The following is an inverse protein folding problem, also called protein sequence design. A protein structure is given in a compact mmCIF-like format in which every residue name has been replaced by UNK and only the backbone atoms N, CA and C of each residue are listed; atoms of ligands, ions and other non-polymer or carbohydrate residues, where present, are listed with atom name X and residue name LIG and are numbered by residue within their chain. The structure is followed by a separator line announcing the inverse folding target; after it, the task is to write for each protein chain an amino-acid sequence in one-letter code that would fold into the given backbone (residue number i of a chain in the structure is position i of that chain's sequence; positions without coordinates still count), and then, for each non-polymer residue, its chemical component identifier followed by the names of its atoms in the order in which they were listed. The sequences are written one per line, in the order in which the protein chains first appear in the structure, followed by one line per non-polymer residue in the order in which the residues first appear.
data_IF_725425864226
#
_entry.id   IF_725425864226
#
_cell.length_a   1.000
_cell.length_b   1.000
_cell.length_c   1.000
_cell.angle_alpha   90.00
_cell.angle_beta   90.00
_cell.angle_gamma   90.00
#
_symmetry.space_group_name_H-M   'P 1'
#
loop_
_entity.id
_entity.type
_entity.pdbx_description
1 polymer ?
#
# COMPACT_ATOMS: atom_id res chain seq x y z
N UNK A 1 -9.48 5.73 -24.15
CA UNK A 1 -10.55 4.95 -23.54
C UNK A 1 -10.30 3.40 -23.87
N UNK A 2 -9.99 2.41 -23.20
CA UNK A 2 -9.85 1.00 -23.47
C UNK A 2 -11.22 0.75 -24.19
N UNK A 3 -11.15 -0.28 -25.36
CA UNK A 3 -12.29 -0.68 -25.44
C UNK A 3 -13.11 -1.78 -24.54
N UNK A 4 -14.58 -1.44 -24.18
CA UNK A 4 -15.25 -2.15 -23.26
C UNK A 4 -15.25 -3.55 -23.09
N UNK A 5 -14.60 -4.61 -24.54
CA UNK A 5 -14.84 -5.92 -24.38
C UNK A 5 -13.49 -6.16 -24.12
N UNK A 6 -12.86 -5.29 -24.00
CA UNK A 6 -11.22 -5.69 -23.33
C UNK A 6 -11.23 -5.17 -21.60
N UNK A 7 -11.74 -4.61 -21.33
CA UNK A 7 -12.30 -3.66 -19.70
C UNK A 7 -13.43 -5.13 -19.13
N UNK A 8 -14.17 -5.63 -20.23
CA UNK A 8 -14.85 -6.87 -19.81
C UNK A 8 -13.85 -8.14 -19.53
N UNK A 9 -13.29 -8.19 -20.53
CA UNK A 9 -12.16 -9.67 -20.31
C UNK A 9 -11.92 -9.40 -18.63
N UNK A 10 -10.64 -8.37 -19.17
CA UNK A 10 -9.63 -8.12 -17.76
C UNK A 10 -11.00 -7.85 -15.90
N UNK A 11 -12.33 -7.40 -16.20
CA UNK A 11 -12.93 -8.00 -15.05
C UNK A 11 -13.52 -9.28 -14.72
N UNK A 12 -13.78 -10.09 -16.31
CA UNK A 12 -14.08 -11.67 -15.56
C UNK A 12 -13.12 -12.50 -15.44
N UNK A 13 -11.86 -12.17 -16.03
CA UNK A 13 -10.64 -12.59 -15.72
C UNK A 13 -10.27 -12.60 -14.40
N UNK A 14 -10.14 -11.19 -13.69
CA UNK A 14 -9.84 -11.14 -12.24
C UNK A 14 -10.73 -12.19 -11.37
N UNK A 15 -12.43 -11.70 -11.52
CA UNK A 15 -12.93 -12.12 -10.89
C UNK A 15 -13.63 -13.28 -10.88
N UNK A 16 -13.22 -14.43 -12.34
CA UNK A 16 -13.20 -15.33 -12.94
C UNK A 16 -15.02 -16.31 -12.65
N UNK A 17 -15.66 -15.31 -12.60
CA UNK A 17 -17.06 -15.41 -12.64
C UNK A 17 -17.74 -14.19 -13.55
N UNK A 18 -18.80 -14.73 -14.28
CA UNK A 18 -19.36 -13.69 -15.38
C UNK A 18 -20.63 -12.92 -14.73
N UNK A 19 -21.04 -13.54 -13.68
CA UNK A 19 -22.04 -13.03 -12.93
C UNK A 19 -21.45 -11.63 -11.94
N UNK A 20 -20.30 -12.46 -11.34
CA UNK A 20 -19.82 -10.97 -10.32
C UNK A 20 -19.17 -10.13 -11.31
N UNK A 21 -18.63 -10.35 -12.58
CA UNK A 21 -18.04 -9.13 -13.42
C UNK A 21 -19.10 -7.91 -13.90
N UNK A 22 -20.41 -8.88 -14.29
CA UNK A 22 -21.63 -7.82 -14.45
C UNK A 22 -21.85 -7.02 -13.65
N UNK A 23 -22.42 -7.17 -12.04
CA UNK A 23 -22.45 -6.90 -11.36
C UNK A 23 -21.62 -5.16 -10.96
N UNK A 24 -19.96 -5.67 -11.16
CA UNK A 24 -18.80 -4.53 -10.89
C UNK A 24 -18.89 -3.74 -11.67
N UNK A 25 -18.97 -4.38 -13.40
CA UNK A 25 -19.55 -3.23 -15.21
C UNK A 25 -20.94 -2.74 -14.75
N UNK A 26 -21.76 -2.46 -13.96
CA UNK A 26 -23.23 -2.59 -14.10
C UNK A 26 -23.65 -3.19 -15.27
N UNK A 27 -23.52 -4.11 -15.72
CA UNK A 27 -24.28 -4.95 -17.49
C UNK A 27 -25.17 -6.31 -16.78
N UNK A 28 -25.12 -6.35 -17.94
CA UNK A 28 -26.19 -7.73 -17.46
C UNK A 28 -25.27 -9.48 -17.94
N UNK A 29 -25.45 -9.98 -17.42
CA UNK A 29 -24.88 -10.92 -17.70
C UNK A 29 -24.43 -11.49 -19.45
N UNK A 30 -25.65 -11.83 -20.07
CA UNK A 30 -25.90 -11.89 -21.38
C UNK A 30 -25.12 -11.26 -22.16
N UNK A 31 -24.40 -9.25 -22.01
CA UNK A 31 -24.00 -8.56 -21.84
C UNK A 31 -22.27 -8.99 -21.88
N UNK A 32 -22.01 -9.06 -20.98
CA UNK A 32 -20.50 -10.24 -20.68
C UNK A 32 -20.17 -10.94 -21.51
N UNK A 33 -21.11 -11.77 -21.58
CA UNK A 33 -20.93 -13.32 -22.47
C UNK A 33 -20.84 -12.60 -23.98
N UNK A 34 -21.84 -11.63 -24.28
CA UNK A 34 -21.34 -11.49 -25.62
C UNK A 34 -20.00 -11.02 -26.08
N UNK A 35 -19.59 -9.39 -25.43
CA UNK A 35 -18.37 -9.33 -25.25
C UNK A 35 -17.21 -9.81 -24.96
N UNK A 36 -17.03 -10.91 -24.39
CA UNK A 36 -16.35 -12.47 -24.41
C UNK A 36 -16.22 -12.85 -25.72
N UNK A 37 -17.50 -13.53 -26.02
CA UNK A 37 -17.58 -13.76 -27.52
C UNK A 37 -17.12 -13.10 -28.68
N UNK A 38 -17.27 -11.91 -28.90
CA UNK A 38 -16.37 -10.85 -29.70
C UNK A 38 -15.55 -10.38 -30.07
N UNK A 39 -14.88 -10.97 -28.70
CA UNK A 39 -12.90 -10.99 -28.35
C UNK A 39 -12.63 -12.30 -29.04
N UNK A 40 -13.31 -13.24 -28.42
CA UNK A 40 -12.68 -14.68 -29.03
C UNK A 40 -13.14 -15.02 -30.66
N UNK A 41 -14.54 -14.29 -31.38
CA UNK A 41 -14.06 -14.47 -32.33
C UNK A 41 -13.85 -13.18 -33.35
N UNK A 42 -13.13 -11.96 -32.72
CA UNK A 42 -12.14 -11.52 -33.38
C UNK A 42 -10.42 -11.98 -33.55
N UNK A 43 -9.95 -12.45 -32.31
CA UNK A 43 -8.41 -12.88 -32.28
C UNK A 43 -8.79 -14.52 -32.78
N UNK A 44 -9.91 -15.06 -33.28
CA UNK A 44 -9.91 -16.20 -33.67
C UNK A 44 -9.35 -17.93 -32.56
N UNK A 45 -9.56 -17.32 -31.23
CA UNK A 45 -9.40 -18.02 -30.53
C UNK A 45 -9.85 -18.16 -29.31
N UNK A 46 -10.00 -19.33 -28.08
CA UNK A 46 -10.48 -19.23 -27.01
C UNK A 46 -9.44 -18.29 -26.24
N UNK A 47 -10.65 -17.66 -25.06
CA UNK A 47 -9.78 -16.66 -24.24
C UNK A 47 -9.96 -17.31 -22.51
N UNK A 48 -11.27 -17.84 -22.74
CA UNK A 48 -11.90 -18.46 -21.17
C UNK A 48 -12.02 -19.67 -21.69
N UNK A 49 -11.92 -20.66 -20.30
CA UNK A 49 -12.70 -21.89 -20.33
C UNK A 49 -12.61 -22.10 -18.91
N UNK A 50 -14.33 -22.98 -18.97
CA UNK A 50 -14.84 -23.54 -17.59
C UNK A 50 -13.79 -24.27 -16.92
N UNK A 51 -13.31 -24.26 -15.88
CA UNK A 51 -12.95 -25.41 -15.15
C UNK A 51 -13.33 -25.31 -13.59
N UNK A 52 -14.03 -26.54 -12.99
CA UNK A 52 -15.07 -26.75 -12.28
C UNK A 52 -16.26 -25.97 -12.10
N UNK A 53 -16.05 -25.34 -11.29
CA UNK A 53 -17.17 -24.22 -10.80
C UNK A 53 -16.57 -22.87 -11.27
N UNK A 54 -15.64 -22.50 -11.87
CA UNK A 54 -14.62 -21.43 -12.15
C UNK A 54 -14.68 -21.22 -13.65
N UNK A 55 -14.17 -19.96 -13.90
CA UNK A 55 -13.84 -19.52 -15.04
C UNK A 55 -11.96 -19.40 -15.26
N UNK A 56 -11.67 -19.83 -16.21
CA UNK A 56 -10.12 -19.47 -15.78
C UNK A 56 -9.50 -19.16 -17.93
N UNK A 57 -8.23 -18.44 -17.29
CA UNK A 57 -7.56 -18.38 -18.93
C UNK A 57 -7.25 -19.50 -19.61
N UNK A 58 -7.46 -19.31 -20.85
CA UNK A 58 -6.87 -20.18 -21.69
C UNK A 58 -5.16 -19.90 -21.64
N UNK A 59 -4.22 -20.83 -22.58
CA UNK A 59 -2.90 -20.06 -22.63
C UNK A 59 -3.49 -19.10 -23.73
N UNK A 60 -3.80 -18.79 -24.53
CA UNK A 60 -4.16 -17.68 -25.29
C UNK A 60 -4.65 -16.41 -24.69
N UNK A 61 -5.60 -16.28 -23.68
CA UNK A 61 -6.26 -15.71 -22.21
C UNK A 61 -5.35 -15.31 -21.67
N UNK A 62 -4.67 -15.84 -21.30
CA UNK A 62 -3.11 -15.58 -20.16
C UNK A 62 -2.58 -14.37 -21.05
N UNK A 63 -1.84 -14.58 -22.15
CA UNK A 63 -1.29 -13.47 -23.39
C UNK A 63 -2.17 -12.20 -23.70
N UNK A 64 -3.42 -12.59 -23.65
CA UNK A 64 -4.17 -10.80 -24.01
C UNK A 64 -4.49 -10.60 -22.83
N UNK A 65 -5.00 -11.25 -21.90
CA UNK A 65 -4.10 -10.45 -20.56
C UNK A 65 -3.47 -9.29 -20.25
N UNK A 66 -2.75 -10.28 -20.18
CA UNK A 66 -0.77 -9.34 -19.98
C UNK A 66 -1.09 -8.16 -21.02
N UNK A 67 -1.24 -8.23 -22.10
CA UNK A 67 -1.72 -7.04 -23.14
C UNK A 67 -2.65 -6.28 -23.49
N UNK A 68 -3.90 -6.60 -22.67
CA UNK A 68 -4.81 -6.09 -21.78
C UNK A 68 -4.86 -5.37 -20.47
N UNK A 69 -4.21 -5.31 -19.61
CA UNK A 69 -3.36 -4.78 -18.67
C UNK A 69 -2.49 -3.77 -19.40
N UNK A 70 -1.69 -3.82 -19.99
CA UNK A 70 -0.64 -2.98 -20.48
C UNK A 70 -1.49 -1.84 -21.13
N UNK A 71 -2.57 -1.90 -21.99
CA UNK A 71 -3.39 -1.12 -22.91
C UNK A 71 -4.19 -0.35 -21.89
N UNK A 72 -4.56 -0.89 -20.94
CA UNK A 72 -5.70 0.12 -19.89
C UNK A 72 -4.44 1.29 -19.16
N UNK A 73 -3.43 0.47 -18.83
CA UNK A 73 -2.37 1.26 -17.97
C UNK A 73 -2.05 2.39 -18.60
N UNK A 74 -1.71 2.22 -19.77
CA UNK A 74 -1.24 3.59 -21.12
C UNK A 74 -3.05 4.86 -21.25
N UNK A 75 -4.21 3.61 -21.30
CA UNK A 75 -5.14 4.76 -21.53
C UNK A 75 -5.16 5.29 -19.99
N UNK A 76 -5.17 4.95 -19.23
CA UNK A 76 -5.77 5.84 -18.14
C UNK A 76 -3.95 6.97 -17.56
N UNK A 77 -2.97 6.53 -17.62
CA UNK A 77 -2.01 8.10 -18.24
C UNK A 77 -2.55 8.73 -19.24
N UNK A 78 -3.06 8.29 -20.10
CA UNK A 78 -2.98 9.30 -21.31
C UNK A 78 -4.31 9.86 -20.73
N UNK A 79 -5.22 9.35 -20.24
CA UNK A 79 -6.63 10.69 -19.20
C UNK A 79 -5.93 11.07 -18.60
N UNK A 80 -4.70 10.83 -17.38
CA UNK A 80 -4.74 11.76 -16.88
C UNK A 80 -3.34 12.98 -17.48
N UNK A 81 -2.90 12.88 -18.14
CA UNK A 81 -1.96 13.31 -18.88
C UNK A 81 -2.54 14.11 -20.14
N UNK A 82 -3.84 14.03 -20.50
CA UNK A 82 -4.48 14.99 -21.22
C UNK A 82 -5.81 16.23 -19.91
N UNK A 83 -6.40 15.62 -18.96
CA UNK A 83 -6.66 16.19 -17.72
C UNK A 83 -5.93 17.36 -17.43
N UNK A 84 -4.36 16.98 -17.22
CA UNK A 84 -3.68 17.94 -16.74
C UNK A 84 -3.11 19.01 -17.71
N UNK A 85 -2.92 18.74 -19.03
CA UNK A 85 -2.61 19.83 -19.87
C UNK A 85 -3.57 20.84 -20.27
N UNK A 86 -4.86 20.73 -19.88
CA UNK A 86 -6.60 21.43 -19.90
C UNK A 86 -6.61 22.38 -18.55
N UNK A 87 -6.00 21.56 -17.92
CA UNK A 87 -6.38 22.41 -16.32
C UNK A 87 -5.46 23.52 -16.26
N UNK A 88 -5.84 24.74 -15.24
CA UNK A 88 -5.43 25.28 -14.51
C UNK A 88 -4.65 24.63 -13.68
N UNK A 89 -5.23 23.71 -12.52
CA UNK A 89 -4.24 23.21 -11.43
C UNK A 89 -4.13 21.63 -11.94
N UNK A 90 -3.12 21.45 -11.95
CA UNK A 90 -2.81 19.85 -12.40
C UNK A 90 -2.96 18.86 -11.39
N UNK A 91 -3.59 18.06 -11.31
CA UNK A 91 -3.67 16.87 -9.99
C UNK A 91 -2.90 15.70 -10.15
N UNK A 92 -2.80 15.10 -9.37
CA UNK A 92 -1.51 13.51 -9.15
C UNK A 92 -1.87 12.84 -8.09
N UNK A 93 -2.05 11.56 -8.55
CA UNK A 93 -2.60 10.43 -7.39
C UNK A 93 -1.10 10.02 -7.18
N UNK A 94 -0.92 9.94 -5.96
CA UNK A 94 0.00 9.53 -5.16
C UNK A 94 -0.54 8.23 -4.25
N UNK A 95 0.50 7.17 -4.18
CA UNK A 95 0.14 5.89 -2.85
C UNK A 95 0.98 6.39 -1.72
N UNK A 96 0.53 5.79 -0.73
CA UNK A 96 1.11 5.58 0.92
C UNK A 96 0.52 4.49 1.40
N UNK A 97 2.09 3.68 2.43
CA UNK A 97 1.58 3.10 3.18
C UNK A 97 0.86 3.39 4.52
N UNK A 98 0.03 2.89 5.16
CA UNK A 98 -0.65 3.29 6.29
C UNK A 98 -0.12 3.77 7.38
N UNK A 99 1.39 3.63 7.65
CA UNK A 99 2.04 4.78 8.33
C UNK A 99 2.39 6.41 7.59
N UNK A 100 3.13 5.70 6.38
CA UNK A 100 3.26 7.17 5.95
C UNK A 100 1.96 7.83 5.56
N UNK A 101 1.26 7.23 4.89
CA UNK A 101 0.12 8.18 4.17
C UNK A 101 -0.60 8.83 5.73
N UNK A 102 -0.53 8.06 6.64
CA UNK A 102 -1.42 8.66 8.30
C UNK A 102 -0.30 9.81 9.17
N UNK A 103 0.78 9.27 9.25
CA UNK A 103 1.97 10.12 10.25
C UNK A 103 2.91 10.70 9.97
N UNK A 104 2.88 10.08 8.17
CA UNK A 104 4.17 11.25 7.58
C UNK A 104 3.98 12.03 6.30
N UNK A 105 3.26 11.99 5.10
CA UNK A 105 2.86 12.85 4.17
C UNK A 105 2.14 13.61 4.53
N UNK A 106 0.76 13.80 5.56
CA UNK A 106 0.29 14.38 5.61
C UNK A 106 0.75 15.78 5.53
N UNK A 107 1.65 16.19 6.81
CA UNK A 107 2.00 17.48 6.70
C UNK A 107 2.79 18.31 5.89
N UNK A 108 3.47 16.88 5.13
CA UNK A 108 4.33 17.30 3.79
C UNK A 108 3.50 17.75 2.60
N UNK A 109 2.73 17.10 2.68
CA UNK A 109 1.56 17.25 1.36
C UNK A 109 0.87 18.67 1.46
N UNK A 110 0.61 19.16 2.93
CA UNK A 110 0.01 20.36 3.09
C UNK A 110 1.14 21.10 2.57
N UNK A 111 1.77 21.33 3.27
CA UNK A 111 3.35 22.02 2.80
C UNK A 111 3.83 22.27 1.62
N UNK A 112 3.48 21.45 0.79
CA UNK A 112 3.51 21.30 -0.86
C UNK A 112 2.68 21.99 -1.37
N UNK A 113 1.17 21.90 -0.72
CA UNK A 113 0.50 22.72 -1.48
C UNK A 113 0.60 23.98 -1.47
N UNK A 114 0.52 24.51 -0.01
CA UNK A 114 1.03 25.79 0.17
C UNK A 114 2.23 26.42 -1.19
N UNK A 115 3.12 25.89 -1.19
CA UNK A 115 4.37 26.22 -1.74
C UNK A 115 3.57 25.95 -3.67
N UNK A 116 2.80 25.16 -4.06
CA UNK A 116 2.42 25.02 -5.26
C UNK A 116 1.08 24.75 -5.17
N UNK A 117 0.74 26.06 -5.46
CA UNK A 117 -0.62 26.42 -5.58
C UNK A 117 -1.20 25.73 -6.78
N UNK A 118 -0.73 25.72 -8.17
CA UNK A 118 -1.45 24.88 -8.79
C UNK A 118 -1.45 23.52 -9.32
N UNK A 119 -0.88 23.04 -8.03
CA UNK A 119 -0.86 21.38 -8.17
C UNK A 119 -1.71 20.69 -7.00
N UNK A 120 -2.44 19.55 -6.85
CA UNK A 120 -3.16 19.27 -6.12
C UNK A 120 -2.28 17.91 -5.91
N UNK A 121 -2.39 17.47 -5.00
CA UNK A 121 -1.73 15.57 -4.84
C UNK A 121 -3.03 14.74 -4.16
N UNK A 122 -3.66 14.27 -4.85
CA UNK A 122 -4.71 13.16 -4.26
C UNK A 122 -3.96 11.93 -3.45
N UNK A 123 -4.32 11.78 -2.35
CA UNK A 123 -3.52 10.96 -1.72
C UNK A 123 -4.32 9.21 -1.34
N UNK A 124 -3.52 8.22 -2.11
CA UNK A 124 -4.50 6.96 -1.53
C UNK A 124 -3.63 6.08 -0.29
N UNK A 125 -3.97 5.68 0.80
CA UNK A 125 -3.74 4.84 1.65
C UNK A 125 -3.92 3.78 1.65
N UNK A 126 -3.04 3.28 1.10
CA UNK A 126 -3.35 1.08 1.28
C UNK A 126 -2.40 0.50 1.71
N UNK A 127 -2.29 -0.66 1.91
CA UNK A 127 -1.35 -1.21 2.21
C UNK A 127 -0.17 -1.66 0.87
N UNK A 128 0.93 -2.35 1.41
CA UNK A 128 2.15 -1.88 0.49
C UNK A 128 1.82 -2.65 -0.92
N UNK A 129 1.55 -3.71 -0.93
CA UNK A 129 0.48 -4.58 -1.81
C UNK A 129 -0.46 -4.40 -2.97
N UNK A 130 -0.93 -3.37 -2.81
CA UNK A 130 -2.18 -2.52 -2.72
C UNK A 130 -1.78 -1.12 -3.24
N UNK A 131 -0.60 -0.52 -3.19
CA UNK A 131 -0.21 0.48 -3.50
C UNK A 131 0.64 0.03 -4.47
N UNK A 132 1.45 -1.24 -4.88
CA UNK A 132 2.43 -1.55 -5.38
C UNK A 132 1.48 -2.17 -6.91
N UNK A 133 0.14 -2.46 -7.12
CA UNK A 133 -0.92 -3.11 -7.98
C UNK A 133 -1.42 -1.52 -8.54
N UNK A 134 -1.98 -0.43 -7.52
CA UNK A 134 -2.02 0.80 -8.10
C UNK A 134 -1.06 1.64 -8.71
N UNK A 135 0.25 1.33 -8.63
CA UNK A 135 1.29 1.95 -9.35
C UNK A 135 1.50 1.22 -10.79
N UNK A 136 1.51 -0.33 -10.91
CA UNK A 136 1.63 -0.65 -12.15
C UNK A 136 -0.12 -0.73 -13.08
N UNK A 137 -1.01 -0.41 -12.46
CA UNK A 137 -2.23 -0.40 -13.30
C UNK A 137 -1.91 1.03 -13.89
N UNK A 138 -1.11 2.48 -13.29
CA UNK A 138 -1.19 3.73 -13.54
C UNK A 138 -2.24 4.73 -12.86
N UNK A 139 -2.91 3.91 -11.87
CA UNK A 139 -4.06 4.45 -11.02
C UNK A 139 -3.15 5.66 -10.40
N UNK A 140 -1.44 5.52 -9.89
CA UNK A 140 -1.13 6.48 -8.99
C UNK A 140 -0.03 6.25 -9.71
N UNK A 141 1.29 7.20 -9.37
CA UNK A 141 2.34 7.56 -10.52
C UNK A 141 3.25 7.45 -9.55
N UNK A 142 2.95 7.96 -8.70
CA UNK A 142 3.85 7.53 -7.19
C UNK A 142 3.56 6.90 -6.57
N UNK A 143 4.27 5.69 -5.60
CA UNK A 143 4.18 5.57 -4.53
C UNK A 143 5.34 5.84 -2.75
N UNK A 144 4.62 5.99 -2.27
CA UNK A 144 5.98 5.69 -0.83
C UNK A 144 5.29 5.12 0.15
N UNK A 145 6.26 3.96 0.24
CA UNK A 145 6.34 2.69 1.13
C UNK A 145 7.59 2.19 2.16
N UNK A 146 6.72 1.58 2.83
CA UNK A 146 7.57 0.45 3.55
C UNK A 146 7.02 -1.25 3.33
N UNK A 147 8.45 -1.66 3.91
CA UNK A 147 8.18 -3.05 3.80
C UNK A 147 8.73 -3.85 2.39
N UNK A 148 8.79 -4.85 1.88
CA UNK A 148 9.79 -5.61 1.30
C UNK A 148 8.78 -5.61 0.47
N UNK A 149 9.35 -5.25 -1.14
CA UNK A 149 9.14 -4.88 -3.00
C UNK A 149 10.36 -5.45 -3.80
N UNK A 150 9.46 -5.72 -5.11
CA UNK A 150 10.61 -5.97 -5.86
C UNK A 150 11.39 -4.80 -6.57
N UNK A 151 12.65 -5.02 -6.35
CA UNK A 151 13.76 -4.02 -6.45
C UNK A 151 13.52 -3.75 -8.12
N UNK A 152 13.68 -4.84 -9.05
CA UNK A 152 13.72 -5.27 -10.47
C UNK A 152 12.89 -4.65 -11.09
N UNK A 153 11.46 -4.45 -10.63
CA UNK A 153 10.72 -3.49 -11.50
C UNK A 153 10.04 -2.36 -11.36
N UNK A 154 10.32 -1.58 -10.39
CA UNK A 154 10.50 -0.31 -10.07
C UNK A 154 11.93 0.20 -10.30
N UNK A 155 11.42 1.81 -10.20
CA UNK A 155 12.25 2.75 -9.66
C UNK A 155 12.32 3.24 -8.24
N UNK A 156 13.14 2.91 -7.41
CA UNK A 156 12.75 3.40 -6.05
C UNK A 156 14.47 4.09 -5.98
N UNK A 157 13.93 5.12 -4.85
CA UNK A 157 14.79 6.01 -3.56
C UNK A 157 14.42 5.91 -2.47
N UNK A 158 15.70 5.89 -1.43
CA UNK A 158 15.61 5.99 -0.66
C UNK A 158 14.80 7.19 0.31
N UNK A 159 13.53 7.86 1.08
CA UNK A 159 13.08 8.82 1.49
C UNK A 159 13.55 9.04 2.86
N UNK A 160 13.51 8.26 4.07
CA UNK A 160 14.24 7.90 5.37
C UNK A 160 13.85 6.42 6.06
N UNK A 161 14.96 6.44 7.36
CA UNK A 161 14.96 5.46 7.88
C UNK A 161 13.92 5.60 9.00
N UNK A 162 13.00 4.45 9.01
CA UNK A 162 12.48 4.45 10.13
C UNK A 162 12.40 2.87 11.16
N UNK A 163 12.43 2.95 12.16
CA UNK A 163 12.41 1.90 13.34
C UNK A 163 10.78 1.48 14.43
N UNK A 164 10.67 0.33 14.20
CA UNK A 164 9.68 -0.42 14.58
C UNK A 164 10.12 -0.49 15.93
N UNK A 165 9.14 -0.27 16.90
CA UNK A 165 9.29 -0.22 18.37
C UNK A 165 8.25 -1.15 19.14
N UNK A 166 7.57 -1.68 20.26
CA UNK A 166 6.51 -2.24 20.65
C UNK A 166 6.18 -0.93 21.68
N UNK A 167 4.65 -1.20 21.23
CA UNK A 167 4.01 0.28 22.05
C UNK A 167 2.94 -0.16 22.64
N UNK A 168 3.07 0.08 23.81
CA UNK A 168 1.76 -0.22 24.98
C UNK A 168 1.38 1.50 25.67
N UNK A 169 0.04 1.10 26.22
CA UNK A 169 -0.23 2.43 26.55
C UNK A 169 0.56 2.77 27.78
N UNK A 170 0.53 4.13 28.23
CA UNK A 170 1.06 4.70 29.49
C UNK A 170 0.86 4.00 30.68
N UNK A 171 -0.58 3.44 31.17
CA UNK A 171 -0.86 3.01 32.15
C UNK A 171 -0.63 1.37 32.57
N UNK A 172 -0.09 0.64 31.36
CA UNK A 172 0.54 -0.15 31.29
C UNK A 172 1.51 -0.49 32.42
N UNK A 173 1.46 -1.62 32.65
CA UNK A 173 2.68 -2.10 34.29
C UNK A 173 4.03 -2.24 33.69
N UNK A 174 4.04 -2.34 32.19
CA UNK A 174 5.72 -2.32 31.89
C UNK A 174 5.61 -0.89 31.16
N UNK A 175 5.35 -0.18 31.38
CA UNK A 175 5.46 1.42 30.81
C UNK A 175 6.91 2.21 31.14
N UNK A 176 6.78 1.66 32.60
CA UNK A 176 8.40 1.80 33.52
C UNK A 176 9.74 1.02 32.73
N UNK A 177 9.68 0.37 31.81
CA UNK A 177 11.27 -0.48 31.68
C UNK A 177 11.32 0.52 30.39
N UNK A 178 12.86 0.36 29.99
CA UNK A 178 12.91 0.74 28.86
C UNK A 178 13.41 0.01 27.74
N UNK A 179 13.42 -1.23 28.08
CA UNK A 179 13.72 -2.19 27.06
C UNK A 179 12.89 -3.46 27.32
N UNK A 180 12.16 -3.90 26.54
CA UNK A 180 11.23 -5.36 26.34
C UNK A 180 12.36 -6.53 25.83
N UNK A 181 12.57 -7.62 26.77
CA UNK A 181 12.52 -8.83 25.30
C UNK A 181 11.45 -9.73 24.56
N UNK A 182 11.97 -10.55 23.81
CA UNK A 182 10.90 -10.99 22.72
C UNK A 182 9.80 -11.90 23.68
N UNK A 183 10.58 -12.90 24.77
CA UNK A 183 9.43 -13.86 25.25
C UNK A 183 8.29 -12.79 26.54
N UNK A 184 8.56 -11.86 26.81
CA UNK A 184 7.79 -10.73 27.16
C UNK A 184 6.97 -10.14 26.19
N UNK A 185 7.23 -9.50 25.19
CA UNK A 185 6.50 -9.11 23.89
C UNK A 185 5.39 -10.49 23.52
N UNK A 186 5.93 -11.78 23.07
CA UNK A 186 5.09 -12.98 23.47
C UNK A 186 3.95 -13.02 24.31
N UNK A 187 4.14 -12.71 25.93
CA UNK A 187 3.56 -13.04 26.93
C UNK A 187 2.26 -12.13 26.53
N UNK A 188 2.19 -10.91 26.01
CA UNK A 188 1.46 -10.02 25.62
C UNK A 188 0.16 -10.15 25.35
N UNK A 189 -0.81 -9.68 25.23
CA UNK A 189 -1.81 -9.88 24.46
C UNK A 189 -1.66 -8.94 23.12
N UNK A 190 -1.13 -9.15 21.79
CA UNK A 190 -0.36 -8.62 20.69
C UNK A 190 -1.62 -8.51 20.00
N UNK A 191 -1.67 -7.28 19.51
CA UNK A 191 -2.64 -6.54 18.31
C UNK A 191 -2.02 -6.28 17.66
N UNK A 192 -2.18 -6.96 16.45
CA UNK A 192 -0.96 -7.16 14.93
C UNK A 192 -2.19 -6.52 13.93
N UNK A 193 -1.22 -6.28 12.73
CA UNK A 193 -1.71 -5.68 11.63
C UNK A 193 -1.80 -7.19 10.89
N UNK A 194 -2.71 -7.18 9.94
CA UNK A 194 -3.23 -7.95 9.14
C UNK A 194 -2.29 -8.50 8.40
N UNK A 195 -2.06 -9.86 7.74
CA UNK A 195 -1.17 -10.94 6.61
C UNK A 195 -1.51 -9.82 5.58
N UNK A 196 -0.09 -9.19 5.20
CA UNK A 196 0.17 -8.74 3.64
C UNK A 196 0.55 -7.59 4.64
N UNK A 197 0.64 -6.98 5.73
CA UNK A 197 1.23 -5.34 6.73
C UNK A 197 2.63 -5.53 5.65
N UNK A 198 3.48 -4.54 5.62
CA UNK A 198 5.07 -4.36 5.90
C UNK A 198 5.50 -4.41 6.92
N UNK A 199 4.55 -3.63 7.52
CA UNK A 199 5.31 -3.76 9.54
C UNK A 199 4.84 -5.27 10.19
N UNK A 200 4.19 -5.70 9.79
CA UNK A 200 3.97 -7.47 9.95
C UNK A 200 4.65 -8.19 9.46
N UNK A 201 4.90 -8.00 8.35
CA UNK A 201 6.38 -9.20 8.05
C UNK A 201 7.93 -8.58 8.42
N UNK A 202 7.65 -7.48 8.44
CA UNK A 202 9.38 -7.01 9.42
C UNK A 202 8.94 -7.62 10.66
N UNK A 203 8.21 -7.30 11.43
CA UNK A 203 8.63 -7.57 12.81
C UNK A 203 8.36 -9.59 12.76
N UNK A 204 7.78 -10.47 11.95
CA UNK A 204 7.78 -11.85 11.67
C UNK A 204 9.52 -11.91 11.13
N UNK A 205 10.49 -10.98 10.02
CA UNK A 205 11.37 -11.39 9.64
C UNK A 205 12.10 -11.36 11.13
N UNK A 206 12.23 -10.09 11.32
CA UNK A 206 13.23 -10.14 12.82
C UNK A 206 13.08 -11.02 13.94
N UNK A 207 11.88 -12.04 14.06
CA UNK A 207 11.61 -13.05 15.05
C UNK A 207 12.72 -14.43 14.41
N UNK A 208 12.52 -14.51 13.34
CA UNK A 208 13.08 -15.61 12.95
C UNK A 208 14.23 -15.57 13.11
N UNK A 209 15.21 -14.41 12.68
CA UNK A 209 16.50 -13.75 12.91
C UNK A 209 17.07 -14.19 14.52
N UNK A 210 15.78 -13.72 15.32
CA UNK A 210 16.05 -14.15 16.82
C UNK A 210 15.73 -15.65 17.44
N UNK A 211 15.51 -16.63 16.15
CA UNK A 211 15.28 -18.23 16.45
C UNK A 211 13.70 -18.24 17.22
N UNK A 212 12.64 -17.31 16.92
CA UNK A 212 11.10 -17.23 17.28
C UNK A 212 10.99 -17.65 16.04
N UNK A 213 9.56 -18.49 16.34
CA UNK A 213 8.85 -19.17 14.58
C UNK A 213 7.83 -18.33 14.73
N UNK A 214 7.09 -17.53 13.58
CA UNK A 214 6.40 -16.71 13.89
C UNK A 214 4.79 -17.38 13.48
N UNK A 215 4.93 -18.62 13.42
CA UNK A 215 3.75 -19.50 12.92
C UNK A 215 3.56 -20.17 15.00
N UNK A 216 3.67 -19.59 15.73
CA UNK A 216 3.61 -19.60 16.96
C UNK A 216 3.13 -18.44 17.63
N UNK A 217 2.95 -17.41 17.21
CA UNK A 217 2.06 -16.46 17.63
C UNK A 217 0.64 -16.55 17.17
N UNK A 218 -0.10 -16.58 18.19
CA UNK A 218 -1.87 -16.79 18.39
C UNK A 218 -1.55 -15.14 18.72
N UNK A 219 -2.08 -14.22 17.66
CA UNK A 219 -2.80 -12.44 18.08
C UNK A 219 -3.69 -12.67 18.68
N UNK A 220 -3.91 -11.89 19.48
CA UNK A 220 -5.52 -11.79 20.35
C UNK A 220 -6.06 -10.99 19.44
N UNK A 221 -5.63 -10.02 18.78
CA UNK A 221 -6.40 -9.68 17.78
C UNK A 221 -5.70 -9.30 16.25
N UNK A 222 -6.15 -9.22 15.00
CA UNK A 222 -5.86 -8.97 13.89
C UNK A 222 -6.53 -7.65 13.20
N UNK A 223 -5.80 -7.05 12.82
CA UNK A 223 -6.82 -5.14 12.43
C UNK A 223 -5.87 -4.84 11.30
N UNK A 224 -6.43 -4.27 10.55
CA UNK A 224 -5.85 -3.55 9.18
C UNK A 224 -5.72 -2.26 9.45
N UNK A 225 -6.48 -1.83 10.51
CA UNK A 225 -6.58 -0.39 10.57
C UNK A 225 -5.47 0.24 11.61
N UNK A 226 -4.70 1.30 11.85
CA UNK A 226 -3.55 1.18 12.74
C UNK A 226 -3.95 2.39 13.75
N UNK A 227 -5.08 2.90 13.40
CA UNK A 227 -5.64 4.12 14.16
C UNK A 227 -6.79 2.83 15.22
N UNK A 228 -7.35 1.69 14.86
CA UNK A 228 -7.67 0.97 15.63
C UNK A 228 -7.09 0.53 16.48
N UNK A 229 -6.05 -0.33 16.11
CA UNK A 229 -5.08 -0.71 16.57
C UNK A 229 -4.84 0.59 18.08
N UNK A 230 -3.77 1.39 17.71
CA UNK A 230 -3.57 2.57 18.47
C UNK A 230 -4.91 2.63 19.71
N UNK A 231 -6.15 2.87 19.50
CA UNK A 231 -7.49 3.30 20.10
C UNK A 231 -7.33 2.03 21.17
N UNK A 232 -7.22 0.91 20.59
CA UNK A 232 -7.58 -0.53 21.55
C UNK A 232 -5.92 -0.82 22.35
N UNK A 233 -5.06 -0.08 22.39
CA UNK A 233 -3.53 0.09 22.92
C UNK A 233 -3.64 1.23 23.72
N UNK A 234 -4.23 2.24 23.88
CA UNK A 234 -4.61 3.25 24.56
C UNK A 234 -5.36 3.00 25.96
N UNK A 235 -6.80 1.89 25.27
CA UNK A 235 -7.79 1.60 26.52
C UNK A 235 -7.14 0.52 27.69
N UNK A 236 -5.63 0.16 26.62
CA UNK A 236 -5.24 -1.11 28.25
C UNK A 236 -5.65 -2.57 27.39
N UNK A 237 -6.41 -2.77 26.46
CA UNK A 237 -6.76 -4.27 25.91
C UNK A 237 -5.52 -5.43 25.21
N UNK A 238 -4.09 -4.40 25.31
CA UNK A 238 -3.27 -5.02 24.59
C UNK A 238 -2.31 -4.14 23.98
N UNK A 239 -1.47 -4.49 23.53
CA UNK A 239 -0.09 -4.28 23.14
C UNK A 239 0.14 -4.12 21.42
N UNK A 240 1.17 -3.41 20.71
CA UNK A 240 1.26 -3.67 19.53
C UNK A 240 2.83 -3.15 18.97
N UNK A 241 3.19 -3.85 17.97
CA UNK A 241 4.65 -3.17 16.89
C UNK A 241 4.05 -2.04 15.81
N UNK A 242 5.10 -1.00 15.92
CA UNK A 242 4.33 0.07 15.46
C UNK A 242 5.77 0.82 14.79
N UNK A 243 5.48 1.31 13.78
CA UNK A 243 6.15 2.66 13.40
C UNK A 243 6.77 3.86 14.66
N UNK A 244 8.13 4.26 14.82
CA UNK A 244 8.49 5.00 15.89
C UNK A 244 7.70 6.40 15.33
N UNK A 245 7.84 6.18 14.10
CA UNK A 245 7.07 7.94 13.36
C UNK A 245 5.28 7.83 13.48
N UNK A 246 5.00 6.55 13.96
CA UNK A 246 3.87 6.89 14.63
C UNK A 246 2.77 7.07 15.84
N UNK A 247 4.64 7.59 16.50
CA UNK A 247 4.30 7.50 17.87
C UNK A 247 5.04 9.30 18.22
N UNK A 248 5.51 10.08 16.84
CA UNK A 248 5.99 11.02 17.51
C UNK A 248 5.53 12.26 17.66
N UNK A 249 4.04 11.99 17.17
CA UNK A 249 3.29 13.26 17.44
C UNK A 249 2.87 13.96 19.13
N UNK A 250 2.79 14.94 19.52
CA UNK A 250 2.64 15.46 20.49
C UNK A 250 1.35 14.93 21.13
N UNK A 251 0.48 14.56 20.42
CA UNK A 251 -0.55 13.50 20.92
C UNK A 251 -0.32 11.75 21.36
N UNK A 252 0.30 11.32 20.38
CA UNK A 252 0.52 10.03 20.49
C UNK A 252 1.74 10.14 21.92
N UNK A 253 2.72 10.51 21.83
CA UNK A 253 3.58 10.62 22.85
C UNK A 253 3.28 10.39 24.30
N UNK A 254 2.33 11.27 24.31
CA UNK A 254 1.16 11.33 25.71
C UNK A 254 0.48 10.05 26.26
N UNK A 255 -0.02 9.36 25.40
CA UNK A 255 -0.87 7.95 25.49
C UNK A 255 -0.01 7.04 25.59
N UNK A 256 1.28 6.80 24.60
CA UNK A 256 1.91 5.76 24.72
C UNK A 256 3.47 5.93 25.10
N UNK A 257 3.67 5.07 25.44
CA UNK A 257 5.07 3.82 25.62
C UNK A 257 5.67 3.66 24.63
N UNK A 258 6.59 3.93 23.77
CA UNK A 258 7.40 3.39 23.09
C UNK A 258 8.88 2.92 23.39
N UNK A 259 8.88 1.02 23.95
CA UNK A 259 9.67 0.45 24.44
C UNK A 259 10.67 -0.66 23.28
N UNK A 260 12.26 -0.12 23.42
CA UNK A 260 13.01 -0.23 22.83
C UNK A 260 13.11 -2.14 23.13
N UNK A 261 13.44 -3.06 21.72
CA UNK A 261 13.65 -4.48 22.24
C UNK A 261 15.09 -4.53 22.09
N UNK A 262 14.98 -5.58 23.26
CA UNK A 262 15.98 -5.91 24.09
C UNK A 262 17.25 -6.30 22.70
N UNK A 263 18.36 -6.15 22.29
CA UNK A 263 19.36 -6.90 21.31
C UNK A 263 19.27 -6.69 19.94
N UNK A 264 17.38 -5.84 20.04
CA UNK A 264 17.27 -5.73 18.45
C UNK A 264 16.92 -4.67 17.88
N UNK A 265 17.10 -4.12 16.71
CA UNK A 265 16.54 -3.02 16.11
C UNK A 265 15.87 -3.42 14.83
N UNK A 266 14.62 -3.38 15.01
CA UNK A 266 14.21 -3.25 13.43
C UNK A 266 13.79 -1.93 12.60
N UNK A 267 15.18 -1.82 12.15
CA UNK A 267 15.46 -1.30 10.90
C UNK A 267 14.85 -1.58 9.64
N UNK A 268 13.92 -0.28 8.69
CA UNK A 268 13.47 -0.25 7.88
C UNK A 268 13.97 1.13 7.17
N UNK A 269 13.37 1.06 6.00
CA UNK A 269 13.19 2.29 4.68
C UNK A 269 11.75 2.47 4.66
N UNK A 270 12.17 3.94 4.80
CA UNK A 270 10.59 4.31 3.21
C UNK A 270 11.11 4.75 2.50
N UNK A 271 10.69 3.85 1.47
CA UNK A 271 11.00 4.38 -0.23
C UNK A 271 9.96 4.68 -0.98
N UNK A 272 10.27 5.99 -1.99
CA UNK A 272 9.82 6.15 -2.97
C UNK A 272 9.77 5.09 -4.09
N UNK A 273 8.61 4.76 -5.05
CA UNK A 273 8.97 4.02 -6.20
C UNK A 273 7.79 4.29 -7.20
N UNK A 274 8.16 4.45 -8.54
CA UNK A 274 7.45 4.72 -9.43
C UNK A 274 8.13 4.45 -10.48
N UNK A 275 7.43 4.57 -12.08
CA UNK A 275 7.95 3.90 -13.42
C UNK A 275 8.19 4.45 -13.98
N UNK A 276 9.18 4.22 -15.12
CA UNK A 276 10.38 4.90 -16.01
C UNK A 276 9.67 5.80 -17.10
N UNK A 277 7.93 5.71 -17.17
CA UNK A 277 7.09 6.57 -18.20
C UNK A 277 5.71 7.70 -17.09
N UNK A 278 6.31 7.29 -15.87
CA UNK A 278 5.68 8.66 -15.52
C UNK A 278 6.04 9.91 -15.27
N UNK A 279 5.30 10.85 -15.39
CA UNK A 279 5.47 12.41 -15.02
C UNK A 279 6.87 12.73 -14.19
N UNK A 280 8.01 12.50 -15.10
CA UNK A 280 9.30 12.61 -13.48
C UNK A 280 9.13 13.93 -13.79
N UNK A 281 8.56 15.08 -14.18
CA UNK A 281 8.98 16.35 -13.52
C UNK A 281 8.22 16.51 -12.08
N UNK A 282 6.94 16.30 -11.89
CA UNK A 282 6.12 16.67 -10.74
C UNK A 282 6.74 15.14 -9.92
N UNK A 283 7.17 13.93 -10.14
CA UNK A 283 7.86 13.03 -9.45
C UNK A 283 8.86 13.77 -8.44
N UNK A 284 10.21 13.74 -9.46
CA UNK A 284 11.49 14.89 -9.15
C UNK A 284 11.06 15.26 -7.87
N UNK A 285 10.19 16.29 -8.41
CA UNK A 285 9.94 17.50 -7.65
C UNK A 285 8.92 17.64 -6.36
N UNK A 286 8.55 16.77 -6.34
CA UNK A 286 8.03 16.12 -5.05
C UNK A 286 8.33 15.30 -4.03
N UNK A 287 9.95 14.44 -4.33
CA UNK A 287 10.78 13.81 -3.78
C UNK A 287 11.68 14.36 -3.29
N UNK A 288 11.90 15.48 -3.90
CA UNK A 288 13.14 16.48 -3.71
C UNK A 288 12.20 17.27 -2.25
N UNK A 289 10.97 17.81 -2.50
CA UNK A 289 10.68 18.60 -1.71
C UNK A 289 10.35 17.28 -0.64
N UNK A 290 10.05 16.51 -0.67
CA UNK A 290 10.06 15.72 0.92
C UNK A 290 10.91 15.67 1.70
N UNK A 291 11.93 14.93 0.88
CA UNK A 291 13.33 14.68 1.28
C UNK A 291 13.53 16.38 2.03
N UNK A 292 13.84 17.46 1.48
CA UNK A 292 14.20 18.77 2.43
C UNK A 292 13.35 18.98 3.44
N UNK A 293 12.16 18.71 3.54
CA UNK A 293 11.45 18.87 4.91
C UNK A 293 11.45 17.72 5.53
N UNK A 294 12.26 16.53 5.63
CA UNK A 294 12.14 15.72 6.70
C UNK A 294 13.79 16.18 7.24
N UNK A 295 14.63 16.96 6.68
CA UNK A 295 15.75 17.37 7.12
C UNK A 295 16.09 18.55 7.89
N UNK A 296 14.93 19.53 7.75
CA UNK A 296 14.84 20.83 8.48
C UNK A 296 13.94 19.84 10.11
N UNK A 297 13.06 19.22 9.69
CA UNK A 297 12.55 18.27 10.77
C UNK A 297 13.05 17.90 12.14
N UNK A 298 14.86 17.33 11.20
CA UNK A 298 15.41 16.32 12.30
C UNK A 298 16.49 17.77 12.61
N UNK A 299 16.25 18.81 12.48
CA UNK A 299 17.67 19.87 12.77
C UNK A 299 16.82 20.79 13.99
N UNK A 300 15.20 20.39 14.59
CA UNK A 300 14.88 21.13 15.91
C UNK A 300 14.32 20.03 16.49
#
# INVERSE_FOLDING_TARGET
VIDIKLETFITVADTKNFTRAASILNMTQPAISHHIKLLEEYYNVKLLEKKNKNMELTGAGRILYKYALEIDKISKLAKNHLSNESSIIKRYNVGATLTIGGYVLPSIIGNYKVSNKNIDVILHVENTGNIIQKLFSGEIILGVIEGPFDKSKVIYEKFKDDELVFAISKSHEMAKKKKITMDEILSEKLILREKGSGTRQIFEDYMVQQGFEPKNINPYMEIGDITAIMSLVESGLGATVVSKEALNSPLMCKKFKALSIKNMKMKREFNFIYLKNSNMDFIKNFIDFCKKQCDETELE
#
